data_IF_385773034643
#
_entry.id   IF_385773034643
#
_cell.length_a   1.000
_cell.length_b   1.000
_cell.length_c   1.000
_cell.angle_alpha   90.00
_cell.angle_beta   90.00
_cell.angle_gamma   90.00
#
_symmetry.space_group_name_H-M   'P 1'
#
loop_
_entity.id
_entity.type
_entity.pdbx_description
1 polymer ?
#
# COMPACT_ATOMS: atom_id res chain seq x y z
N UNK A 1 17.74 26.56 29.92
CA UNK A 1 17.06 27.21 28.61
C UNK A 1 17.84 26.39 27.33
N UNK A 2 16.79 25.49 26.27
CA UNK A 2 17.35 24.55 25.22
C UNK A 2 17.58 23.00 26.49
N UNK A 3 16.26 22.43 25.42
CA UNK A 3 16.38 20.75 25.55
C UNK A 3 16.50 20.50 23.74
N UNK A 4 17.08 19.41 23.98
CA UNK A 4 17.42 19.26 22.62
C UNK A 4 16.47 17.77 22.34
N UNK A 5 15.86 18.05 21.49
CA UNK A 5 15.54 17.23 20.28
C UNK A 5 14.54 15.50 20.76
N UNK A 6 13.46 15.95 21.03
CA UNK A 6 12.38 14.52 21.53
C UNK A 6 11.93 13.61 20.41
N UNK A 7 13.12 12.76 19.89
CA UNK A 7 13.07 11.81 18.68
C UNK A 7 12.48 10.54 19.86
N UNK A 8 11.59 10.17 20.44
CA UNK A 8 11.13 9.59 21.39
C UNK A 8 10.52 8.50 20.61
N UNK A 9 10.92 7.25 19.58
CA UNK A 9 10.18 6.42 19.04
C UNK A 9 9.92 5.25 20.06
N UNK A 10 8.55 5.77 20.35
CA UNK A 10 7.65 4.74 21.51
C UNK A 10 6.47 3.95 20.80
N UNK A 11 7.48 2.66 19.96
CA UNK A 11 5.85 1.85 19.55
C UNK A 11 5.42 1.11 21.13
N UNK A 12 4.23 1.27 21.91
CA UNK A 12 3.22 0.49 22.32
C UNK A 12 2.25 -0.03 21.17
N UNK A 13 2.13 -1.09 20.89
CA UNK A 13 1.21 -1.79 21.00
C UNK A 13 0.10 -3.03 22.02
N UNK A 14 -1.34 -2.15 22.08
CA UNK A 14 -2.21 -3.01 22.80
C UNK A 14 -3.05 -3.54 21.79
N UNK A 15 -3.15 -5.11 22.24
CA UNK A 15 -4.01 -5.84 21.73
C UNK A 15 -5.28 -5.44 21.98
N UNK A 16 -6.43 -5.09 21.17
CA UNK A 16 -8.01 -5.23 21.78
C UNK A 16 -8.71 -6.07 20.51
N UNK A 17 -8.92 -7.19 21.05
CA UNK A 17 -10.05 -8.28 19.39
C UNK A 17 -10.90 -6.88 18.90
N UNK A 18 -10.85 -7.71 17.88
CA UNK A 18 -12.25 -7.42 16.77
C UNK A 18 -12.15 -6.07 15.80
N UNK A 19 -11.67 -5.14 16.70
CA UNK A 19 -11.71 -3.27 16.23
C UNK A 19 -10.51 -2.89 15.81
N UNK A 20 -10.59 -1.63 15.44
CA UNK A 20 -9.23 -1.07 15.10
C UNK A 20 -8.37 -0.90 15.07
N UNK A 21 -6.96 -1.76 15.09
CA UNK A 21 -5.99 -1.29 15.52
C UNK A 21 -5.64 0.52 15.82
N UNK A 22 -5.23 1.26 17.15
CA UNK A 22 -5.10 1.95 16.96
C UNK A 22 -3.07 2.16 17.05
N UNK A 23 -2.63 2.93 16.06
CA UNK A 23 -0.77 3.86 16.20
C UNK A 23 -0.94 5.28 16.30
N UNK A 24 -0.14 5.32 17.05
CA UNK A 24 0.17 6.27 17.71
C UNK A 24 1.65 7.29 16.84
N UNK A 25 1.49 8.24 16.73
CA UNK A 25 2.68 8.86 15.53
C UNK A 25 3.18 10.36 16.11
N UNK A 26 4.62 10.32 16.18
CA UNK A 26 5.05 11.75 16.13
C UNK A 26 5.29 12.19 15.11
N UNK A 27 5.14 13.35 14.26
CA UNK A 27 5.52 13.50 13.30
C UNK A 27 6.66 15.38 14.13
N UNK A 28 7.43 15.54 12.90
CA UNK A 28 7.93 17.13 13.07
C UNK A 28 7.10 17.60 12.71
N UNK A 29 7.04 18.96 12.79
CA UNK A 29 5.87 20.04 12.21
C UNK A 29 5.93 20.46 11.01
N UNK A 30 6.96 20.31 10.13
CA UNK A 30 7.37 20.04 8.83
C UNK A 30 6.07 19.01 8.70
N UNK A 31 6.17 18.41 8.70
CA UNK A 31 4.99 16.68 8.28
C UNK A 31 3.94 17.15 8.84
N UNK A 32 4.06 17.42 9.85
CA UNK A 32 2.44 17.42 11.00
C UNK A 32 1.64 18.94 9.31
N UNK A 33 2.14 19.39 9.23
CA UNK A 33 1.79 20.89 8.10
C UNK A 33 0.99 20.19 6.76
N UNK A 34 2.10 19.50 6.04
CA UNK A 34 2.07 18.72 5.15
C UNK A 34 0.82 17.77 5.50
N UNK A 35 0.39 17.06 6.35
CA UNK A 35 -0.84 15.99 6.61
C UNK A 35 -1.92 17.32 6.84
N UNK A 36 -1.93 18.03 7.62
CA UNK A 36 -3.26 19.30 8.05
C UNK A 36 -3.25 19.45 6.29
N UNK A 37 -2.58 20.19 5.54
CA UNK A 37 -3.22 20.28 4.13
C UNK A 37 -4.17 19.25 3.39
N UNK A 38 -3.14 18.63 3.27
CA UNK A 38 -3.63 17.21 2.36
C UNK A 38 -4.72 16.81 3.10
N UNK A 39 -5.27 16.74 4.23
CA UNK A 39 -6.45 16.95 4.90
C UNK A 39 -7.78 17.56 4.68
N UNK A 40 -6.99 18.87 4.40
CA UNK A 40 -8.27 20.20 4.03
C UNK A 40 -8.02 19.94 2.72
N UNK A 41 -7.09 19.93 1.36
CA UNK A 41 -7.27 19.61 0.34
C UNK A 41 -8.38 18.21 -0.17
N UNK A 42 -8.14 17.38 0.24
CA UNK A 42 -9.02 16.08 -0.49
C UNK A 42 -10.19 15.64 0.76
N UNK A 43 -10.90 16.09 1.90
CA UNK A 43 -11.28 16.56 2.39
C UNK A 43 -11.66 15.36 3.41
N UNK A 44 -10.21 14.61 3.92
CA UNK A 44 -10.35 13.60 4.90
C UNK A 44 -10.92 14.28 6.57
N UNK A 45 -11.51 13.42 6.99
CA UNK A 45 -12.26 13.70 8.02
C UNK A 45 -11.12 13.57 9.72
N UNK A 46 -10.17 13.29 8.98
CA UNK A 46 -9.13 13.16 10.08
C UNK A 46 -7.51 13.15 9.82
N UNK A 47 -6.24 13.44 10.02
CA UNK A 47 -5.25 13.31 10.04
C UNK A 47 -4.88 11.47 9.79
N UNK A 48 -5.19 10.54 10.93
CA UNK A 48 -5.45 9.42 10.79
C UNK A 48 -6.38 8.70 9.58
N UNK A 49 -7.00 9.25 8.84
CA UNK A 49 -7.26 8.80 7.64
C UNK A 49 -6.86 8.78 6.74
N UNK A 50 -6.29 10.16 6.73
CA UNK A 50 -5.36 10.52 5.46
C UNK A 50 -3.97 9.52 5.45
N UNK A 51 -3.44 9.61 6.77
CA UNK A 51 -2.03 8.42 6.57
C UNK A 51 -2.79 6.96 5.98
N UNK A 52 -4.03 6.34 6.67
CA UNK A 52 -4.15 5.26 6.53
C UNK A 52 -4.59 5.18 5.09
N UNK A 53 -4.92 5.84 4.31
CA UNK A 53 -5.16 5.80 2.88
C UNK A 53 -3.88 5.78 2.64
N UNK A 54 -2.66 7.00 2.56
CA UNK A 54 -1.40 6.63 2.42
C UNK A 54 -0.34 5.29 2.13
N UNK A 55 -0.44 4.66 3.63
CA UNK A 55 -0.25 2.84 3.80
C UNK A 55 -1.14 2.46 2.86
N UNK A 56 -2.04 2.65 2.68
CA UNK A 56 -3.00 1.45 1.53
C UNK A 56 -2.01 1.60 0.38
N UNK A 57 -2.07 2.90 -0.30
CA UNK A 57 -1.10 3.43 -1.74
C UNK A 57 -0.20 2.94 -1.38
N UNK A 58 0.62 3.31 -0.17
CA UNK A 58 1.94 2.83 -0.24
C UNK A 58 1.90 1.12 -0.62
N UNK A 59 1.15 0.06 -0.02
CA UNK A 59 1.31 -0.84 -0.24
C UNK A 59 0.51 -1.45 -1.56
N UNK A 60 0.05 -0.90 -2.33
CA UNK A 60 -0.88 -1.37 -3.48
C UNK A 60 0.47 -0.94 -4.64
N UNK A 61 1.34 -0.16 -3.96
CA UNK A 61 2.90 0.02 -4.93
C UNK A 61 3.79 -0.95 -4.44
N UNK A 62 4.07 -1.21 -3.30
CA UNK A 62 5.01 -2.60 -3.56
C UNK A 62 4.49 -3.27 -4.23
N UNK A 63 3.24 -4.25 -3.80
CA UNK A 63 2.86 -5.17 -4.52
C UNK A 63 2.70 -5.09 -6.03
N UNK A 64 2.64 -3.98 -6.27
CA UNK A 64 2.56 -4.00 -7.77
C UNK A 64 4.13 -3.95 -8.60
N UNK A 65 5.38 -3.57 -7.46
CA UNK A 65 6.31 -3.81 -7.50
C UNK A 65 6.87 -4.91 -7.84
N UNK A 66 6.74 -5.94 -6.47
CA UNK A 66 6.92 -7.26 -6.36
C UNK A 66 6.18 -8.22 -7.86
N UNK A 67 5.22 -7.88 -8.46
CA UNK A 67 4.48 -8.30 -9.47
C UNK A 67 5.51 -8.19 -10.61
N UNK A 68 5.99 -7.16 -11.04
CA UNK A 68 6.61 -6.05 -12.10
C UNK A 68 7.95 -7.25 -12.28
N UNK A 69 9.27 -7.23 -10.71
CA UNK A 69 9.74 -8.17 -10.47
C UNK A 69 10.12 -9.07 -10.82
N UNK A 70 8.65 -10.46 -10.42
CA UNK A 70 8.48 -11.34 -10.52
C UNK A 70 8.51 -11.35 -12.34
N UNK A 71 8.05 -10.76 -12.97
CA UNK A 71 8.08 -10.70 -14.34
C UNK A 71 9.43 -10.69 -15.23
N UNK A 72 9.89 -9.23 -14.90
CA UNK A 72 11.40 -9.43 -15.13
C UNK A 72 12.31 -10.30 -14.83
N UNK A 73 12.06 -10.80 -13.97
CA UNK A 73 12.85 -12.08 -13.24
C UNK A 73 12.33 -13.72 -13.82
N UNK A 74 11.17 -13.60 -14.95
CA UNK A 74 10.60 -14.62 -15.04
C UNK A 74 11.55 -15.60 -16.14
N UNK A 75 12.49 -14.59 -16.61
CA UNK A 75 13.22 -15.06 -17.99
C UNK A 75 12.94 -14.93 -19.32
N UNK A 76 13.12 -14.68 -20.64
CA UNK A 76 13.19 -13.79 -21.25
C UNK A 76 11.53 -13.92 -22.13
N UNK A 77 11.85 -12.49 -22.33
CA UNK A 77 10.24 -12.33 -22.97
C UNK A 77 10.13 -13.17 -24.42
N UNK A 78 8.70 -13.55 -24.40
CA UNK A 78 8.12 -14.03 -25.67
C UNK A 78 7.26 -13.78 -26.91
N UNK A 79 7.15 -13.55 -27.66
CA UNK A 79 6.01 -12.37 -28.26
C UNK A 79 4.67 -13.27 -28.74
N UNK A 80 4.16 -12.55 -28.40
CA UNK A 80 2.81 -12.89 -28.73
C UNK A 80 2.24 -12.53 -30.11
N UNK A 81 2.12 -14.37 -30.49
CA UNK A 81 1.70 -14.56 -31.67
C UNK A 81 0.47 -14.14 -31.92
N UNK A 82 -0.05 -14.30 -33.05
CA UNK A 82 -1.51 -14.21 -33.38
C UNK A 82 -2.13 -15.55 -33.00
N UNK A 83 -3.51 -15.32 -31.70
CA UNK A 83 -3.99 -16.29 -31.40
C UNK A 83 -3.87 -16.70 -30.23
N UNK A 84 -2.84 -15.90 -29.41
CA UNK A 84 -2.12 -16.12 -28.08
C UNK A 84 -3.00 -15.94 -26.77
N UNK A 85 -4.22 -14.80 -27.03
CA UNK A 85 -4.95 -14.36 -26.28
C UNK A 85 -6.36 -15.69 -25.97
N UNK A 86 -6.78 -15.99 -27.53
CA UNK A 86 -7.56 -17.08 -27.70
C UNK A 86 -7.09 -18.04 -27.10
N UNK A 87 -6.05 -18.88 -27.15
CA UNK A 87 -5.67 -20.17 -26.41
C UNK A 87 -5.18 -20.19 -25.01
N UNK A 88 -5.14 -18.68 -24.92
CA UNK A 88 -5.29 -18.42 -23.02
C UNK A 88 -6.47 -18.17 -22.55
N UNK A 89 -7.55 -17.63 -23.25
CA UNK A 89 -9.08 -17.90 -23.07
C UNK A 89 -9.23 -19.30 -23.11
N UNK A 90 -9.16 -20.37 -23.85
CA UNK A 90 -9.96 -21.33 -24.29
C UNK A 90 -9.18 -22.31 -22.73
N UNK A 91 -7.81 -22.65 -22.06
CA UNK A 91 -7.28 -22.54 -21.39
C UNK A 91 -8.02 -22.53 -19.81
N UNK A 92 -8.40 -20.83 -19.84
CA UNK A 92 -8.76 -20.46 -18.95
C UNK A 92 -10.20 -20.77 -18.65
N UNK A 93 -10.97 -21.26 -19.73
CA UNK A 93 -12.37 -21.72 -19.43
C UNK A 93 -12.68 -23.38 -19.10
N UNK A 94 -11.40 -23.62 -20.32
CA UNK A 94 -11.71 -25.69 -19.65
C UNK A 94 -11.28 -25.81 -18.08
N UNK A 95 -10.66 -24.85 -17.26
CA UNK A 95 -9.74 -25.10 -15.95
C UNK A 95 -10.94 -24.41 -14.99
N UNK A 96 -12.26 -23.83 -15.75
CA UNK A 96 -13.51 -23.69 -14.79
C UNK A 96 -14.66 -24.38 -14.97
N UNK A 97 -14.35 -25.24 -16.25
CA UNK A 97 -15.57 -26.27 -16.66
C UNK A 97 -15.06 -28.07 -15.43
N UNK A 98 -13.78 -27.85 -14.95
CA UNK A 98 -13.78 -28.89 -14.33
C UNK A 98 -14.07 -28.90 -12.70
N UNK A 99 -14.35 -27.91 -12.37
CA UNK A 99 -15.03 -27.39 -11.24
C UNK A 99 -16.24 -27.77 -10.77
#
# INVERSE_FOLDING_TARGET
MHLPNGARTLWQSLPSGGGMATMNISLPDELKQFVDQQVAEHAYGSSSEYLRELIRKQRDIEQLRGVLLGGANSGPAVAAEAGFFNAMQARANARAGEQ
#
